data_IF_917059827985
#
_entry.id   IF_917059827985
#
_cell.length_a   1.000
_cell.length_b   1.000
_cell.length_c   1.000
_cell.angle_alpha   90.00
_cell.angle_beta   90.00
_cell.angle_gamma   90.00
#
_symmetry.space_group_name_H-M   'P 1'
#
loop_
_entity.id
_entity.type
_entity.pdbx_description
1 polymer ?
#
# COMPACT_ATOMS: atom_id res chain seq x y z
N UNK A 1 -6.69 -16.31 -8.78
CA UNK A 1 -5.98 -14.69 -8.50
C UNK A 1 -7.94 -14.23 -8.23
N UNK A 2 -7.51 -13.77 -6.42
CA UNK A 2 -8.51 -13.00 -6.65
C UNK A 2 -8.05 -11.31 -6.63
N UNK A 3 -9.00 -10.44 -6.67
CA UNK A 3 -9.10 -9.32 -6.72
C UNK A 3 -10.45 -8.57 -6.86
N UNK A 4 -9.92 -7.45 -6.06
CA UNK A 4 -11.04 -6.52 -5.80
C UNK A 4 -11.08 -5.42 -6.09
N UNK A 5 -12.00 -4.89 -7.28
CA UNK A 5 -12.36 -3.78 -7.74
C UNK A 5 -13.06 -2.70 -6.23
N UNK A 6 -12.07 -0.99 -6.13
CA UNK A 6 -12.20 -0.38 -5.64
C UNK A 6 -12.07 1.11 -6.04
N UNK A 7 -12.53 1.92 -5.83
CA UNK A 7 -12.82 3.11 -6.11
C UNK A 7 -11.68 3.83 -5.11
N UNK A 8 -10.08 4.40 -5.51
CA UNK A 8 -10.03 5.31 -4.48
C UNK A 8 -11.00 6.63 -3.68
N UNK A 9 -10.13 6.83 -2.31
CA UNK A 9 -10.95 7.46 -1.87
C UNK A 9 -9.97 9.05 -1.56
N UNK A 10 -10.81 10.15 -1.75
CA UNK A 10 -9.46 11.53 -1.90
C UNK A 10 -8.98 11.32 -0.42
N UNK A 11 -7.78 11.55 -0.35
CA UNK A 11 -6.79 11.80 0.44
C UNK A 11 -6.03 12.78 0.44
N UNK A 12 -4.81 13.40 1.40
CA UNK A 12 -4.45 14.30 1.28
C UNK A 12 -3.08 13.65 0.67
N UNK A 13 -2.50 14.78 -0.37
CA UNK A 13 -1.31 14.27 -0.89
C UNK A 13 0.05 14.05 0.41
N UNK A 14 0.31 12.99 0.40
CA UNK A 14 1.41 12.32 1.20
C UNK A 14 2.71 12.10 0.13
N UNK A 15 2.91 11.54 -0.92
CA UNK A 15 4.21 11.19 -1.75
C UNK A 15 3.63 12.65 -2.85
N UNK A 16 5.13 13.37 -2.37
CA UNK A 16 5.45 14.56 -3.29
C UNK A 16 5.75 13.93 -4.52
N UNK A 17 7.08 13.34 -4.47
CA UNK A 17 7.47 12.78 -5.96
C UNK A 17 7.00 11.81 -7.07
N UNK A 18 5.80 11.22 -6.48
CA UNK A 18 5.00 10.83 -7.32
C UNK A 18 3.73 10.79 -7.09
N UNK A 19 2.76 11.60 -7.68
CA UNK A 19 1.42 11.96 -7.84
C UNK A 19 0.72 10.71 -7.97
N UNK A 20 0.98 9.52 -8.16
CA UNK A 20 -0.18 7.75 -8.74
C UNK A 20 0.48 7.29 -7.47
N UNK A 21 1.40 7.64 -6.58
CA UNK A 21 1.34 6.88 -5.63
C UNK A 21 0.13 7.14 -4.32
N UNK A 22 -0.25 8.41 -4.40
CA UNK A 22 -1.39 8.75 -3.56
C UNK A 22 -2.47 7.79 -4.00
N UNK A 23 -2.48 7.52 -5.09
CA UNK A 23 -3.66 6.40 -5.59
C UNK A 23 -3.39 5.42 -5.01
N UNK A 24 -2.79 5.08 -5.28
CA UNK A 24 -2.23 3.70 -4.14
C UNK A 24 -2.45 3.15 -2.94
N UNK A 25 -2.48 4.76 -2.00
CA UNK A 25 -2.47 4.68 -0.74
C UNK A 25 -4.19 5.12 -0.44
N UNK A 26 -4.65 5.83 -1.07
CA UNK A 26 -6.27 5.67 -1.30
C UNK A 26 -6.92 4.56 -2.11
N UNK A 27 -6.78 3.74 -2.41
CA UNK A 27 -6.97 2.40 -3.00
C UNK A 27 -7.09 1.62 -1.71
N UNK A 28 -6.16 1.24 -0.76
CA UNK A 28 -5.55 0.31 -0.08
C UNK A 28 -6.25 0.99 1.60
N UNK A 29 -6.77 2.19 1.50
CA UNK A 29 -7.83 2.45 2.45
C UNK A 29 -9.26 2.37 1.84
N UNK A 30 -9.53 2.57 0.67
CA UNK A 30 -10.67 2.34 0.15
C UNK A 30 -11.27 0.57 0.37
N UNK A 31 -10.16 -0.28 0.27
CA UNK A 31 -10.39 -1.54 0.27
C UNK A 31 -10.22 -2.10 1.65
N UNK A 32 -9.76 -1.35 2.85
CA UNK A 32 -9.20 -1.86 4.08
C UNK A 32 -7.97 -2.88 4.13
N UNK A 33 -7.18 -2.47 3.04
CA UNK A 33 -5.89 -3.71 2.92
C UNK A 33 -5.25 -3.90 4.41
N UNK A 34 -4.75 -4.87 4.66
CA UNK A 34 -3.72 -5.38 5.89
C UNK A 34 -2.27 -4.90 5.29
N UNK A 35 -1.88 -4.77 4.66
CA UNK A 35 -0.33 -4.10 4.14
C UNK A 35 -0.54 -3.33 2.40
N UNK A 36 0.55 -2.92 2.05
CA UNK A 36 0.94 -2.58 0.81
C UNK A 36 2.24 -3.24 0.52
N UNK A 37 2.26 -3.75 -0.46
CA UNK A 37 3.25 -4.38 -0.84
C UNK A 37 4.03 -3.41 -2.01
N UNK A 38 5.29 -2.87 -1.82
CA UNK A 38 5.67 -1.85 -2.76
C UNK A 38 7.41 -2.20 -3.18
N UNK A 39 7.53 -1.58 -4.29
CA UNK A 39 9.36 -2.01 -4.85
C UNK A 39 9.70 -0.51 -4.50
N UNK A 40 8.93 0.84 -4.44
CA UNK A 40 9.36 1.82 -4.42
C UNK A 40 10.43 2.62 -3.58
N UNK A 41 11.46 2.28 -3.70
CA UNK A 41 12.56 2.68 -2.66
C UNK A 41 12.58 3.76 -1.97
N UNK A 42 12.13 5.01 -2.89
CA UNK A 42 12.18 6.56 -2.74
C UNK A 42 10.89 7.18 -2.45
N UNK A 43 9.91 6.37 -3.01
CA UNK A 43 8.58 6.67 -2.72
C UNK A 43 7.73 6.04 -1.51
N UNK A 44 7.03 5.26 -1.53
CA UNK A 44 5.90 4.65 -0.75
C UNK A 44 6.90 4.02 0.19
N UNK A 45 7.75 2.75 -0.49
CA UNK A 45 8.54 2.05 0.91
C UNK A 45 8.87 3.17 2.20
N UNK A 46 9.60 4.20 2.15
CA UNK A 46 10.25 4.94 2.69
C UNK A 46 8.77 6.26 4.21
N UNK A 47 7.75 5.61 3.68
CA UNK A 47 6.59 5.77 4.09
C UNK A 47 6.39 4.88 5.60
N UNK A 48 7.04 3.97 5.34
CA UNK A 48 6.86 2.66 6.41
C UNK A 48 4.96 1.98 6.81
N UNK A 49 4.50 3.08 6.79
CA UNK A 49 2.75 2.71 7.51
C UNK A 49 2.08 4.47 6.67
N UNK A 50 0.76 3.95 6.40
CA UNK A 50 0.13 4.85 5.84
C UNK A 50 -1.37 4.36 6.48
N UNK A 51 -2.01 5.76 7.14
CA UNK A 51 -2.84 5.29 8.36
C UNK A 51 -3.46 3.59 8.82
N UNK A 52 -2.03 3.75 9.89
CA UNK A 52 -1.77 2.19 10.09
C UNK A 52 -1.70 0.91 9.78
N UNK A 53 -2.20 1.38 7.91
CA UNK A 53 -1.66 -0.08 7.31
C UNK A 53 0.18 -0.22 6.73
N UNK A 54 0.71 -0.82 6.92
CA UNK A 54 1.90 -0.66 6.92
C UNK A 54 2.33 -1.07 5.45
N UNK A 55 3.22 -0.55 5.08
CA UNK A 55 4.19 -0.42 3.77
C UNK A 55 5.50 -1.41 3.64
N UNK A 56 5.46 -2.27 2.70
CA UNK A 56 6.79 -3.25 2.83
C UNK A 56 6.97 -3.63 1.78
N UNK A 57 8.32 -4.52 1.83
CA UNK A 57 8.62 -5.27 0.56
C UNK A 57 7.34 -6.43 0.32
N UNK A 58 7.91 -6.46 -1.04
CA UNK A 58 7.29 -7.56 -1.74
C UNK A 58 7.50 -8.95 -1.48
N UNK A 59 8.89 -9.07 -0.64
CA UNK A 59 8.94 -10.66 -0.09
C UNK A 59 8.55 -10.54 1.24
N UNK A 60 8.53 -9.66 1.81
CA UNK A 60 7.90 -9.20 3.63
C UNK A 60 6.37 -9.24 3.29
N UNK A 61 5.74 -8.55 2.58
CA UNK A 61 4.19 -9.14 2.24
C UNK A 61 4.23 -10.59 2.02
N UNK A 62 4.77 -11.23 1.17
CA UNK A 62 4.67 -12.83 1.01
C UNK A 62 4.97 -13.76 2.16
N UNK A 63 5.85 -13.18 2.97
CA UNK A 63 6.45 -14.03 4.13
C UNK A 63 5.42 -13.79 5.08
N UNK A 64 4.48 -12.75 5.59
CA UNK A 64 3.76 -12.82 5.92
C UNK A 64 2.10 -13.46 5.57
N UNK A 65 1.87 -13.30 4.67
CA UNK A 65 0.65 -13.83 3.68
C UNK A 65 0.87 -15.16 3.92
N UNK A 66 2.41 -15.89 3.72
CA UNK A 66 2.78 -17.47 3.51
C UNK A 66 2.33 -18.30 4.96
N UNK A 67 2.62 -17.43 6.22
CA UNK A 67 2.68 -17.74 7.43
C UNK A 67 1.58 -17.99 8.42
N UNK A 68 0.36 -17.19 7.38
CA UNK A 68 -0.97 -16.63 8.22
C UNK A 68 -1.99 -18.07 7.00
N UNK A 69 -1.25 -18.88 6.20
CA UNK A 69 -2.06 -19.81 5.30
C UNK A 69 -2.21 -21.54 5.66
#
# INVERSE_FOLDING_TARGET
MLAILVTPISVPRVVPTDPDDDEVLAAALAGAAGLIASGGRRDLLPLDSNEGIPIVTARDAWQRIASKA
#
